data_IF_460531612627
#
_entry.id   IF_460531612627
#
_cell.length_a   1.000
_cell.length_b   1.000
_cell.length_c   1.000
_cell.angle_alpha   90.00
_cell.angle_beta   90.00
_cell.angle_gamma   90.00
#
_symmetry.space_group_name_H-M   'P 1'
#
loop_
_entity.id
_entity.type
_entity.pdbx_description
1 polymer ?
#
# COMPACT_ATOMS: atom_id res chain seq x y z
N UNK A 1 -1.69 -9.21 4.14
CA UNK A 1 -2.93 -9.24 2.72
C UNK A 1 -2.97 -9.82 1.72
N UNK A 2 -3.73 -10.06 0.97
CA UNK A 2 -3.61 -11.02 -0.12
C UNK A 2 -3.37 -10.16 -1.51
N UNK A 3 -2.59 -10.71 -2.32
CA UNK A 3 -1.86 -10.01 -3.54
C UNK A 3 -3.42 -9.22 -4.14
N UNK A 4 -4.30 -10.71 -4.66
CA UNK A 4 -5.87 -9.93 -5.53
C UNK A 4 -6.39 -8.92 -4.98
N UNK A 5 -6.54 -8.67 -3.65
CA UNK A 5 -6.82 -7.45 -2.55
C UNK A 5 -6.08 -6.54 -2.88
N UNK A 6 -4.65 -7.01 -3.14
CA UNK A 6 -3.46 -5.36 -3.31
C UNK A 6 -3.69 -4.89 -4.81
N UNK A 7 -3.89 -5.96 -5.72
CA UNK A 7 -4.35 -5.68 -7.32
C UNK A 7 -5.63 -4.72 -7.08
N UNK A 8 -6.60 -5.31 -6.96
CA UNK A 8 -7.79 -4.56 -7.00
C UNK A 8 -8.13 -3.22 -6.77
N UNK A 9 -7.35 -3.29 -5.37
CA UNK A 9 -7.37 -1.64 -4.60
C UNK A 9 -6.25 -0.86 -5.46
N UNK A 10 -5.12 -1.18 -6.20
CA UNK A 10 -4.26 -0.57 -6.75
C UNK A 10 -4.99 0.44 -7.88
N UNK A 11 -5.97 -0.89 -8.88
CA UNK A 11 -6.42 -0.59 -9.68
C UNK A 11 -7.61 0.32 -9.89
N UNK A 12 -8.01 0.24 -8.66
CA UNK A 12 -9.27 1.41 -8.32
C UNK A 12 -8.27 2.52 -7.42
N UNK A 13 -7.33 2.22 -6.89
CA UNK A 13 -6.62 3.63 -6.65
C UNK A 13 -5.97 4.64 -8.25
N UNK A 14 -5.42 4.02 -9.13
CA UNK A 14 -5.01 4.59 -10.25
C UNK A 14 -6.29 5.45 -10.87
N UNK A 15 -7.47 4.74 -11.36
CA UNK A 15 -8.62 5.42 -11.54
C UNK A 15 -9.24 6.24 -10.57
N UNK A 16 -9.17 6.13 -9.48
CA UNK A 16 -10.23 7.05 -8.51
C UNK A 16 -9.50 7.91 -7.84
N UNK A 17 -8.34 7.88 -7.46
CA UNK A 17 -6.91 8.29 -6.41
C UNK A 17 -7.27 7.70 -5.03
N UNK A 18 -8.08 6.99 -4.56
CA UNK A 18 -8.51 6.30 -3.13
C UNK A 18 -9.13 4.77 -3.85
N UNK A 19 -8.66 3.98 -2.82
CA UNK A 19 -9.40 2.65 -2.72
C UNK A 19 -10.09 2.19 -1.31
N UNK A 20 -11.19 1.85 -1.02
CA UNK A 20 -11.54 1.32 0.53
C UNK A 20 -11.95 0.09 0.20
N UNK A 21 -11.37 -0.63 1.51
CA UNK A 21 -11.73 -2.19 0.88
C UNK A 21 -11.90 -2.78 2.89
N UNK A 22 -12.77 -3.07 3.76
CA UNK A 22 -13.41 -2.88 4.71
C UNK A 22 -12.40 -1.84 5.70
N UNK A 23 -11.66 -2.89 6.57
CA UNK A 23 -10.32 -1.67 7.76
C UNK A 23 -9.43 -1.15 6.64
N UNK A 24 -9.30 -1.49 5.23
CA UNK A 24 -8.52 -0.70 4.32
C UNK A 24 -8.34 0.49 3.66
N UNK A 25 -7.57 1.56 3.28
CA UNK A 25 -7.79 2.53 2.59
C UNK A 25 -6.41 2.78 2.13
N UNK A 26 -6.55 2.40 0.92
CA UNK A 26 -5.33 2.73 -0.15
C UNK A 26 -5.30 4.29 -0.82
N UNK A 27 -4.46 4.94 -0.86
CA UNK A 27 -4.48 6.22 -1.15
C UNK A 27 -3.24 6.91 -2.02
N UNK A 28 -3.67 7.35 -3.54
CA UNK A 28 -2.53 8.04 -3.87
C UNK A 28 -2.36 9.74 -3.89
N UNK A 29 -0.98 9.66 -3.30
CA UNK A 29 -1.10 10.98 -2.72
C UNK A 29 0.25 11.58 -3.51
N UNK A 30 0.36 12.35 -4.41
CA UNK A 30 1.23 12.64 -5.91
C UNK A 30 2.19 11.39 -6.04
N UNK A 31 3.06 11.13 -5.64
CA UNK A 31 4.15 9.98 -6.13
C UNK A 31 4.20 9.38 -5.31
N UNK A 32 3.06 9.06 -4.17
CA UNK A 32 3.45 7.96 -2.83
C UNK A 32 1.83 6.98 -2.77
N UNK A 33 1.84 6.07 -2.83
CA UNK A 33 0.64 5.38 -1.82
C UNK A 33 1.07 5.27 -0.27
N UNK A 34 -0.12 5.37 -0.04
CA UNK A 34 -0.42 5.59 1.65
C UNK A 34 -1.59 4.62 1.95
N UNK A 35 -1.06 3.74 2.49
CA UNK A 35 -1.77 2.12 2.80
C UNK A 35 -1.87 2.58 4.57
N UNK A 36 -3.39 2.71 4.74
CA UNK A 36 -4.19 2.94 5.94
C UNK A 36 -4.91 1.53 6.20
N UNK A 37 -5.13 1.29 7.45
CA UNK A 37 -5.74 0.76 8.35
C UNK A 37 -6.58 1.19 9.54
N UNK A 38 -7.91 0.96 9.66
CA UNK A 38 -8.31 1.36 10.71
C UNK A 38 -7.92 2.76 10.60
N UNK A 39 -8.13 3.68 9.83
CA UNK A 39 -7.58 4.94 10.29
C UNK A 39 -6.46 5.05 10.87
N UNK A 40 -5.65 4.77 10.68
CA UNK A 40 -4.30 4.88 10.76
C UNK A 40 -3.27 4.11 10.09
N UNK A 41 -2.64 5.23 9.43
CA UNK A 41 -1.57 5.06 8.28
C UNK A 41 -0.79 3.69 8.57
N UNK A 42 -0.58 2.81 7.93
CA UNK A 42 0.31 1.87 8.33
C UNK A 42 1.77 1.85 7.51
N UNK A 43 1.85 2.23 6.05
CA UNK A 43 2.34 2.04 5.27
C UNK A 43 2.33 3.78 4.08
N UNK A 44 3.97 4.15 4.20
CA UNK A 44 3.42 5.10 2.90
C UNK A 44 4.92 4.68 2.45
N UNK A 45 4.62 3.92 0.27
CA UNK A 45 5.73 4.05 -0.10
C UNK A 45 5.80 4.69 -1.32
N UNK A 46 6.93 5.11 -1.90
CA UNK A 46 6.94 6.97 -2.55
C UNK A 46 7.45 5.88 -3.71
N UNK A 47 6.43 6.32 -5.03
CA UNK A 47 7.03 5.65 -6.41
C UNK A 47 8.32 6.86 -6.89
N UNK A 48 9.67 6.15 -7.46
CA UNK A 48 10.43 7.19 -8.16
C UNK A 48 10.32 6.92 -9.37
N UNK A 49 10.09 7.95 -10.53
CA UNK A 49 10.12 7.49 -11.94
C UNK A 49 10.80 6.87 -12.72
N UNK A 50 12.39 6.16 -12.08
CA UNK A 50 13.85 5.91 -12.43
C UNK A 50 13.48 4.33 -12.17
N UNK A 51 13.47 3.84 -10.75
CA UNK A 51 13.24 2.29 -10.98
C UNK A 51 13.22 2.37 -9.32
N UNK A 52 11.87 1.16 -8.91
CA UNK A 52 11.46 0.94 -7.68
C UNK A 52 11.13 2.02 -6.37
N UNK A 53 9.63 1.92 -6.55
CA UNK A 53 9.41 2.90 -5.07
C UNK A 53 10.41 2.48 -3.86
N UNK A 54 10.21 3.48 -2.93
CA UNK A 54 10.95 3.03 -1.13
C UNK A 54 9.63 3.23 -0.19
N UNK A 55 9.90 2.22 0.72
CA UNK A 55 8.30 2.58 1.94
C UNK A 55 9.61 3.41 2.42
N UNK A 56 9.07 4.58 2.88
CA UNK A 56 9.22 5.70 3.53
C UNK A 56 9.23 5.50 4.88
N UNK A 57 7.57 5.38 5.01
CA UNK A 57 7.16 4.93 6.66
C UNK A 57 6.57 3.80 6.78
N UNK A 58 6.89 2.74 7.93
CA UNK A 58 5.95 1.60 8.28
C UNK A 58 5.72 1.90 10.23
N UNK A 59 4.42 2.05 10.14
CA UNK A 59 3.94 2.46 11.86
C UNK A 59 3.37 0.55 11.91
N UNK A 60 3.44 -0.57 11.28
CA UNK A 60 2.90 -1.48 11.54
C UNK A 60 3.68 -2.09 13.22
N UNK A 61 2.63 -2.64 13.68
CA UNK A 61 3.14 -3.03 15.37
C UNK A 61 2.92 -4.55 15.91
N UNK A 62 1.37 -4.98 15.01
CA UNK A 62 0.91 -6.53 14.96
C UNK A 62 1.93 -7.20 13.78
N UNK A 63 2.09 -8.35 13.67
CA UNK A 63 1.96 -9.53 13.20
C UNK A 63 1.31 -9.20 11.87
N UNK A 64 -0.03 -9.26 11.96
CA UNK A 64 -1.00 -9.29 11.35
C UNK A 64 -0.64 -7.84 10.17
N UNK A 65 -0.54 -6.56 10.54
CA UNK A 65 -0.05 -5.57 10.31
C UNK A 65 1.77 -5.53 9.58
N UNK A 66 2.41 -6.45 9.85
CA UNK A 66 3.92 -6.08 9.45
C UNK A 66 3.67 -7.24 8.03
N UNK A 67 2.91 -8.23 8.12
CA UNK A 67 2.58 -9.23 6.98
C UNK A 67 1.82 -8.76 6.14
N UNK A 68 0.84 -7.61 6.20
CA UNK A 68 0.14 -6.72 5.56
C UNK A 68 0.92 -5.64 4.60
N UNK A 69 2.12 -5.02 5.43
CA UNK A 69 2.93 -4.21 4.79
C UNK A 69 3.84 -4.61 4.30
N UNK A 70 4.27 -5.96 4.40
CA UNK A 70 5.51 -6.61 3.39
C UNK A 70 4.58 -7.33 2.41
N UNK A 71 3.42 -7.58 2.40
CA UNK A 71 2.26 -8.14 0.67
C UNK A 71 2.84 -7.10 -0.06
N UNK A 72 2.52 -5.51 0.69
CA UNK A 72 2.20 -4.28 -0.19
C UNK A 72 2.96 -4.19 -0.97
N UNK A 73 4.66 -4.09 0.14
CA UNK A 73 5.73 -3.61 -0.35
C UNK A 73 6.43 -4.59 -1.08
N UNK A 74 6.14 -5.69 -1.25
CA UNK A 74 6.56 -6.83 -2.15
C UNK A 74 5.79 -6.53 -3.71
N UNK A 75 4.17 -6.60 -3.31
CA UNK A 75 3.75 -6.07 -4.65
C UNK A 75 4.47 -4.85 -5.80
N UNK A 76 4.42 -3.61 -5.05
CA UNK A 76 4.93 -2.38 -5.30
C UNK A 76 6.33 -2.74 -5.67
N UNK A 77 7.36 -3.65 -5.32
CA UNK A 77 8.68 -4.02 -6.20
C UNK A 77 8.89 -4.82 -7.04
N UNK A 78 7.28 -5.52 -7.18
CA UNK A 78 7.31 -6.65 -8.27
C UNK A 78 8.07 -8.15 -8.11
N UNK A 79 8.12 -8.33 -6.19
CA UNK A 79 8.79 -9.49 -5.64
C UNK A 79 7.65 -10.40 -4.95
N UNK A 80 6.62 -10.33 -5.66
CA UNK A 80 5.57 -11.45 -5.48
C UNK A 80 5.08 -12.51 -6.22
#
# INVERSE_FOLDING_TARGET
MNIELIKRMMDEVNENGSAKYRAYLLKKTGQAFELWMNQKLMAKFIVTGYEQGFLESNTSKTDYQIKTVASFEAYLKGQY
#
